data_IF_543452491016
#
_entry.id   IF_543452491016
#
_cell.length_a   1.000
_cell.length_b   1.000
_cell.length_c   1.000
_cell.angle_alpha   90.00
_cell.angle_beta   90.00
_cell.angle_gamma   90.00
#
_symmetry.space_group_name_H-M   'P 1'
#
loop_
_entity.id
_entity.type
_entity.pdbx_description
1 polymer ?
#
# COMPACT_ATOMS: atom_id res chain seq x y z
N UNK A 1 -15.47 -7.79 0.12
CA UNK A 1 -14.68 -8.64 0.40
C UNK A 1 -13.53 -8.85 1.48
N UNK A 2 -13.33 -9.68 2.32
CA UNK A 2 -12.63 -9.31 3.70
C UNK A 2 -11.07 -10.30 3.52
N UNK A 3 -10.44 -9.98 4.33
CA UNK A 3 -9.10 -10.53 3.98
C UNK A 3 -8.98 -11.76 4.15
N UNK A 4 -9.81 -12.13 5.19
CA UNK A 4 -9.54 -13.52 5.54
C UNK A 4 -10.55 -14.40 4.61
N UNK A 5 -11.51 -13.88 3.36
CA UNK A 5 -12.27 -14.59 2.27
C UNK A 5 -10.62 -14.70 1.16
N UNK A 6 -10.34 -13.77 1.39
CA UNK A 6 -9.29 -13.81 -0.01
C UNK A 6 -8.74 -15.00 0.60
N UNK A 7 -7.57 -15.12 1.73
CA UNK A 7 -6.95 -16.24 2.39
C UNK A 7 -7.52 -17.43 2.15
N UNK A 8 -8.83 -17.59 2.45
CA UNK A 8 -9.95 -18.07 2.39
C UNK A 8 -10.35 -19.08 0.98
N UNK A 9 -10.34 -18.55 -0.28
CA UNK A 9 -10.62 -18.92 -1.38
C UNK A 9 -9.32 -18.64 -2.06
N UNK A 10 -8.52 -18.53 -1.46
CA UNK A 10 -6.79 -18.83 -2.31
C UNK A 10 -6.59 -18.10 -3.16
N UNK A 11 -7.42 -16.27 -3.48
CA UNK A 11 -7.56 -15.19 -4.43
C UNK A 11 -5.66 -14.79 -4.76
N UNK A 12 -5.86 -14.66 -5.96
CA UNK A 12 -4.75 -13.90 -5.94
C UNK A 12 -4.81 -12.22 -5.59
N UNK A 13 -3.98 -11.97 -4.81
CA UNK A 13 -3.78 -10.33 -4.47
C UNK A 13 -2.34 -9.75 -4.96
N UNK A 14 -2.45 -8.31 -5.45
CA UNK A 14 -1.49 -7.40 -5.76
C UNK A 14 -0.84 -6.64 -4.69
N UNK A 15 0.42 -6.43 -4.77
CA UNK A 15 1.07 -5.40 -3.75
C UNK A 15 2.43 -4.88 -5.02
N UNK A 16 2.77 -3.54 -4.75
CA UNK A 16 3.69 -2.95 -5.45
C UNK A 16 5.16 -3.36 -5.36
N UNK A 17 5.66 -3.40 -6.40
CA UNK A 17 7.06 -3.94 -6.33
C UNK A 17 7.94 -2.69 -5.36
N UNK A 18 8.71 -3.65 -4.22
CA UNK A 18 10.23 -2.51 -3.65
C UNK A 18 8.98 -2.15 -2.16
N UNK A 19 7.92 -2.41 -2.17
CA UNK A 19 6.91 -1.98 -0.65
C UNK A 19 7.14 -3.11 0.03
N UNK A 20 7.32 -2.42 1.50
CA UNK A 20 7.01 -3.71 2.90
C UNK A 20 5.99 -4.46 2.65
N UNK A 21 4.88 -4.06 2.05
CA UNK A 21 3.21 -4.84 1.81
C UNK A 21 3.75 -6.42 2.04
N UNK A 22 5.03 -6.55 0.48
CA UNK A 22 5.00 -8.24 0.93
C UNK A 22 5.37 -8.55 2.24
N UNK A 23 6.04 -8.30 2.67
CA UNK A 23 6.61 -8.42 4.27
C UNK A 23 4.97 -8.76 4.92
N UNK A 24 4.12 -7.85 5.28
CA UNK A 24 3.19 -7.63 5.72
C UNK A 24 1.99 -8.92 5.54
N UNK A 25 1.61 -8.94 4.20
CA UNK A 25 0.88 -10.46 3.45
C UNK A 25 1.46 -11.56 3.69
N UNK A 26 2.93 -11.54 4.22
CA UNK A 26 3.31 -12.89 4.12
C UNK A 26 2.90 -13.11 5.80
N UNK A 27 3.47 -12.03 6.21
CA UNK A 27 2.81 -12.46 8.12
C UNK A 27 1.12 -12.49 8.36
N UNK A 28 0.47 -11.89 7.03
CA UNK A 28 -1.13 -12.56 7.14
C UNK A 28 -1.45 -13.66 6.58
N UNK A 29 0.05 -14.44 6.62
CA UNK A 29 -0.78 -15.94 6.03
C UNK A 29 -1.15 -16.31 4.52
N UNK A 30 -1.09 -15.22 3.77
CA UNK A 30 -1.09 -15.16 2.37
C UNK A 30 0.02 -16.12 1.53
N UNK A 31 -0.85 -16.91 0.70
CA UNK A 31 0.15 -18.17 -0.05
C UNK A 31 1.15 -17.52 -1.38
N UNK A 32 2.62 -17.01 -0.21
CA UNK A 32 3.77 -16.61 -1.33
C UNK A 32 3.57 -16.86 -2.95
N UNK A 33 2.45 -18.27 -3.50
CA UNK A 33 2.05 -18.36 -4.97
C UNK A 33 0.99 -17.34 -5.17
N UNK A 34 0.39 -16.90 -4.80
CA UNK A 34 -1.22 -16.39 -5.16
C UNK A 34 -0.54 -14.47 -4.94
N UNK A 35 0.45 -14.35 -4.32
CA UNK A 35 0.77 -12.64 -4.75
C UNK A 35 1.56 -12.35 -6.33
N UNK A 36 0.99 -11.66 -6.65
CA UNK A 36 1.31 -10.84 -7.59
C UNK A 36 1.92 -9.17 -7.68
N UNK A 37 3.12 -9.28 -7.56
CA UNK A 37 3.69 -7.94 -7.82
C UNK A 37 2.91 -7.25 -9.23
N UNK A 38 3.16 -5.38 -8.65
CA UNK A 38 2.85 -4.59 -10.15
C UNK A 38 4.00 -3.69 -10.01
N UNK A 39 4.26 -2.74 -10.90
CA UNK A 39 5.21 -1.98 -11.24
C UNK A 39 4.65 -0.44 -11.21
N UNK A 40 3.50 -0.42 -12.02
CA UNK A 40 2.75 1.03 -12.22
C UNK A 40 1.33 0.90 -11.84
N UNK A 41 0.53 2.14 -11.82
CA UNK A 41 -1.47 2.29 -11.56
C UNK A 41 -2.18 1.28 -12.66
N UNK A 42 -1.19 1.41 -14.00
CA UNK A 42 -2.07 0.78 -15.36
C UNK A 42 -1.79 -0.36 -15.07
N UNK A 43 -0.80 -1.39 -14.61
CA UNK A 43 -0.60 -2.54 -14.35
C UNK A 43 -1.21 -3.51 -13.22
N UNK A 44 -1.47 -2.55 -12.13
CA UNK A 44 -2.90 -2.55 -10.85
C UNK A 44 -4.09 -2.30 -11.68
N UNK A 45 -4.19 -2.05 -12.49
CA UNK A 45 -5.74 -1.60 -13.06
C UNK A 45 -5.96 -2.65 -14.02
N UNK A 46 -4.91 -3.05 -15.12
CA UNK A 46 -4.88 -4.37 -15.83
C UNK A 46 -5.30 -5.83 -15.22
N UNK A 47 -4.17 -6.01 -13.77
CA UNK A 47 -4.84 -7.21 -13.13
C UNK A 47 -5.90 -7.09 -12.22
N UNK A 48 -6.32 -5.95 -11.65
CA UNK A 48 -7.63 -5.93 -11.31
C UNK A 48 -8.71 -5.96 -12.10
N UNK A 49 -8.96 -5.16 -13.73
CA UNK A 49 -9.44 -5.74 -14.53
C UNK A 49 -10.08 -7.11 -15.02
N UNK A 50 -8.73 -7.81 -14.77
CA UNK A 50 -8.93 -9.67 -15.06
C UNK A 50 -9.74 -10.08 -13.91
N UNK A 51 -9.37 -9.42 -12.80
CA UNK A 51 -10.05 -10.61 -11.83
C UNK A 51 -9.06 -12.13 -10.99
N UNK A 52 -9.11 -12.51 -10.12
CA UNK A 52 -8.09 -13.37 -9.65
C UNK A 52 -8.27 -14.76 -11.02
N UNK A 53 -9.73 -15.07 -11.00
CA UNK A 53 -9.81 -15.89 -12.52
C UNK A 53 -9.28 -16.44 -13.51
N UNK A 54 -9.26 -14.74 -13.91
CA UNK A 54 -8.44 -14.84 -15.47
C UNK A 54 -6.96 -14.20 -15.63
N UNK A 55 -6.21 -15.05 -14.19
CA UNK A 55 -5.23 -14.73 -14.55
C UNK A 55 -4.80 -12.98 -13.77
N UNK A 56 -5.27 -12.32 -13.47
CA UNK A 56 -5.38 -11.12 -12.32
C UNK A 56 -4.92 -11.24 -11.25
N UNK A 57 -5.76 -10.36 -10.07
CA UNK A 57 -5.97 -10.41 -8.93
C UNK A 57 -7.41 -9.69 -8.84
N UNK A 58 -7.42 -10.32 -7.38
CA UNK A 58 -9.09 -9.91 -6.56
C UNK A 58 -8.87 -8.63 -5.59
N UNK A 59 -7.67 -8.29 -5.16
CA UNK A 59 -7.63 -7.11 -4.58
C UNK A 59 -5.79 -6.83 -4.65
N UNK A 60 -5.76 -5.41 -4.40
CA UNK A 60 -4.57 -4.96 -4.26
C UNK A 60 -4.19 -4.45 -2.86
N UNK A 61 -3.51 -4.84 -2.38
CA UNK A 61 -2.70 -3.84 -1.09
C UNK A 61 -1.74 -3.29 -1.50
N UNK A 62 -1.71 -1.86 -1.01
CA UNK A 62 -1.08 -0.50 -1.08
C UNK A 62 -0.86 0.07 -0.34
N UNK A 63 -0.26 1.38 -0.12
CA UNK A 63 -0.10 2.09 1.31
C UNK A 63 -1.30 3.27 0.89
N UNK A 64 -2.21 3.90 2.17
CA UNK A 64 -3.30 4.60 1.94
C UNK A 64 -3.14 5.44 0.82
N UNK A 65 -1.77 6.22 1.39
CA UNK A 65 -1.61 7.69 -0.04
C UNK A 65 -1.49 6.87 -1.43
N UNK A 66 -0.95 6.35 -1.87
CA UNK A 66 -1.34 5.82 -2.94
C UNK A 66 -2.48 5.37 -3.46
N UNK A 67 -3.34 4.76 -2.34
CA UNK A 67 -4.58 3.56 -3.19
C UNK A 67 -5.64 5.30 -2.82
N UNK A 68 -5.48 6.61 -2.00
CA UNK A 68 -6.31 7.53 -2.44
C UNK A 68 -5.94 8.28 -3.69
N UNK A 69 -4.78 8.02 -4.31
CA UNK A 69 -4.13 8.87 -5.06
C UNK A 69 -5.19 7.84 -6.31
N UNK A 70 -4.45 6.79 -6.95
CA UNK A 70 -5.69 5.97 -7.46
C UNK A 70 -6.97 6.05 -7.09
N UNK A 71 -7.92 6.09 -6.24
CA UNK A 71 -9.24 6.41 -6.18
C UNK A 71 -9.74 7.56 -6.85
N UNK A 72 -8.77 8.69 -6.76
CA UNK A 72 -8.99 10.20 -6.89
C UNK A 72 -8.69 10.01 -8.68
N UNK A 73 -8.11 9.16 -9.08
CA UNK A 73 -7.37 9.01 -11.20
C UNK A 73 -8.79 8.11 -11.49
N UNK A 74 -9.22 7.43 -10.76
CA UNK A 74 -10.16 6.32 -11.53
C UNK A 74 -11.87 6.03 -11.13
N UNK A 75 -11.72 7.46 -10.33
CA UNK A 75 -13.23 7.31 -10.15
C UNK A 75 -13.96 6.54 -10.65
N UNK A 76 -14.73 5.51 -9.98
CA UNK A 76 -16.04 4.96 -9.96
C UNK A 76 -15.57 3.31 -9.96
N UNK A 77 -14.02 3.02 -10.41
CA UNK A 77 -14.19 1.28 -10.51
C UNK A 77 -13.62 0.38 -9.73
N UNK A 78 -13.02 1.37 -8.59
CA UNK A 78 -12.59 0.59 -7.68
C UNK A 78 -13.25 1.11 -6.05
N UNK A 79 -13.25 0.35 -5.26
CA UNK A 79 -12.89 1.12 -3.50
C UNK A 79 -12.60 0.26 -2.57
N UNK A 80 -11.81 1.07 -1.94
CA UNK A 80 -11.46 0.32 -0.34
C UNK A 80 -12.41 -0.13 0.28
N UNK A 81 -11.30 -1.03 1.23
CA UNK A 81 -12.51 -2.16 1.35
C UNK A 81 -11.65 -2.08 2.95
N UNK A 82 -12.83 -2.41 3.90
CA UNK A 82 -12.29 -2.60 5.18
C UNK A 82 -11.30 -4.22 5.56
N UNK A 83 -11.17 -4.16 6.92
CA UNK A 83 -10.42 -3.28 7.54
C UNK A 83 -8.96 -2.20 7.23
N UNK A 84 -8.66 -1.10 7.16
CA UNK A 84 -7.48 -0.64 6.71
C UNK A 84 -6.47 -1.35 7.78
N UNK A 85 -5.34 -1.72 7.48
CA UNK A 85 -4.27 -1.90 8.76
C UNK A 85 -3.39 -0.54 8.28
N UNK A 86 -3.52 -0.85 10.05
CA UNK A 86 -2.69 0.50 10.45
C UNK A 86 -0.99 0.38 10.79
N UNK A 87 -0.13 0.68 9.61
CA UNK A 87 1.06 0.94 9.31
C UNK A 87 1.92 2.43 10.04
N UNK A 88 3.08 2.60 10.07
CA UNK A 88 3.73 3.25 10.78
C UNK A 88 3.85 4.41 8.79
N UNK A 89 4.33 5.40 9.27
CA UNK A 89 4.23 6.80 8.48
C UNK A 89 5.36 6.96 7.38
N UNK A 90 5.92 8.31 6.70
CA UNK A 90 6.88 8.62 5.90
C UNK A 90 7.77 9.24 7.31
N UNK A 91 8.90 8.71 6.84
CA UNK A 91 10.17 9.57 7.42
C UNK A 91 11.29 9.51 6.56
N UNK A 92 12.47 10.52 7.18
CA UNK A 92 13.78 10.23 6.85
C UNK A 92 14.77 9.71 7.40
N UNK A 93 15.25 8.92 6.58
CA UNK A 93 16.50 7.88 7.27
C UNK A 93 17.85 8.84 7.05
N UNK A 94 18.47 8.38 8.13
CA UNK A 94 19.94 8.40 8.27
C UNK A 94 20.88 7.68 9.13
N UNK A 95 22.07 7.51 9.32
CA UNK A 95 22.84 6.98 9.92
C UNK A 95 22.62 6.95 11.60
N UNK A 96 23.20 6.12 12.20
CA UNK A 96 22.48 5.78 13.66
C UNK A 96 23.84 6.96 14.11
N UNK A 97 23.31 7.76 14.97
CA UNK A 97 23.68 8.73 15.53
C UNK A 97 24.07 10.27 14.93
N UNK A 98 23.52 10.16 13.62
CA UNK A 98 23.63 11.27 13.03
C UNK A 98 22.81 12.07 13.82
N UNK A 99 23.60 13.85 13.60
CA UNK A 99 23.37 15.11 14.65
C UNK A 99 21.96 15.69 13.63
N UNK A 100 21.68 14.91 12.63
CA UNK A 100 20.96 15.81 11.60
C UNK A 100 19.39 15.26 11.75
N UNK A 101 19.07 14.09 12.69
CA UNK A 101 18.19 13.98 13.24
C UNK A 101 17.20 14.73 14.05
N UNK A 102 17.48 15.17 15.21
CA UNK A 102 16.76 15.99 16.07
C UNK A 102 16.41 17.46 15.08
N UNK A 103 17.17 18.01 13.91
CA UNK A 103 17.35 19.30 13.53
C UNK A 103 16.14 19.18 12.26
N UNK A 104 16.09 17.77 11.26
CA UNK A 104 14.89 17.41 10.51
C UNK A 104 13.76 17.01 11.25
N UNK A 105 13.56 16.47 12.75
CA UNK A 105 12.26 16.36 12.98
C UNK A 105 11.76 17.43 13.90
N UNK A 106 12.35 18.39 13.93
CA UNK A 106 11.92 19.42 14.41
C UNK A 106 11.56 20.94 12.70
N UNK A 107 12.27 19.98 11.99
CA UNK A 107 11.40 21.09 10.72
C UNK A 107 10.36 20.57 10.70
N UNK A 108 10.03 19.49 10.30
CA UNK A 108 8.89 18.52 10.06
C UNK A 108 7.97 19.45 10.92
N UNK A 109 8.28 19.15 12.29
CA UNK A 109 7.27 19.50 13.05
C UNK A 109 7.01 21.23 13.13
N UNK A 110 7.76 21.86 12.37
CA UNK A 110 7.65 23.28 12.02
C UNK A 110 6.87 23.53 11.20
N UNK A 111 6.74 22.46 9.95
CA UNK A 111 5.99 22.64 8.56
C UNK A 111 4.40 21.95 8.79
N UNK A 112 4.59 20.69 10.03
CA UNK A 112 3.51 20.20 10.17
C UNK A 112 2.41 21.02 11.14
N UNK A 113 3.27 21.39 12.07
CA UNK A 113 2.52 22.67 13.10
C UNK A 113 1.57 23.85 12.45
N UNK A 114 2.48 24.72 11.36
CA UNK A 114 2.50 25.84 10.86
C UNK A 114 1.79 25.29 9.88
N UNK A 115 1.23 26.75 9.18
CA UNK A 115 0.47 27.13 7.87
C UNK A 115 0.91 26.55 6.31
N UNK A 116 2.29 25.80 6.67
CA UNK A 116 3.01 25.56 5.43
C UNK A 116 1.87 24.04 4.68
N UNK A 117 1.50 23.18 5.37
CA UNK A 117 1.26 21.65 4.93
C UNK A 117 -0.54 21.90 4.61
N UNK A 118 -0.67 23.03 4.59
CA UNK A 118 -2.50 22.98 4.66
C UNK A 118 -3.27 23.25 3.16
#
# INVERSE_FOLDING_TARGET
TDVNELIKKGEYVGYQEGSFVLGLLKRMNFDESKLKVYNSLEECDELLSKGSGNGGIAAAFDELLYIKLVLGRRCSKYTMVEPIYKTDGFGFVFSIGSPLVPDVSRAILNVTEGDKMV
#
